data_IF_834115780648
#
_entry.id   IF_834115780648
#
_cell.length_a   1.000
_cell.length_b   1.000
_cell.length_c   1.000
_cell.angle_alpha   90.00
_cell.angle_beta   90.00
_cell.angle_gamma   90.00
#
_symmetry.space_group_name_H-M   'P 1'
#
loop_
_entity.id
_entity.type
_entity.pdbx_description
1 polymer ?
#
# COMPACT_ATOMS: atom_id res chain seq x y z
N UNK A 1 1.82 24.31 19.53
CA UNK A 1 0.64 23.16 19.49
C UNK A 1 0.60 22.66 18.94
N UNK A 2 0.89 21.67 17.88
CA UNK A 2 0.01 20.56 16.73
C UNK A 2 -0.07 19.53 17.00
N UNK A 3 -1.45 18.82 17.04
CA UNK A 3 -1.76 17.48 17.93
C UNK A 3 -1.13 16.76 16.82
N UNK A 4 -0.12 15.19 17.32
CA UNK A 4 0.12 14.01 17.44
C UNK A 4 -0.93 13.12 17.33
N UNK A 5 -1.79 12.92 16.60
CA UNK A 5 -2.82 11.46 16.81
C UNK A 5 -3.34 11.36 15.19
N UNK A 6 -2.53 11.42 14.13
CA UNK A 6 -2.83 11.20 12.57
C UNK A 6 -3.19 10.33 11.81
N UNK A 7 -2.98 8.97 12.58
CA UNK A 7 -2.95 7.41 11.96
C UNK A 7 -4.57 7.27 11.60
N UNK A 8 -4.95 7.04 13.03
CA UNK A 8 -5.80 6.68 13.35
C UNK A 8 -7.20 7.16 12.57
N UNK A 9 -7.16 8.67 13.01
CA UNK A 9 -8.24 9.64 12.33
C UNK A 9 -8.09 9.50 11.00
N UNK A 10 -7.27 9.19 9.92
CA UNK A 10 -6.98 9.30 8.77
C UNK A 10 -7.72 7.81 7.91
N UNK A 11 -7.24 6.70 9.19
CA UNK A 11 -8.43 5.52 8.98
C UNK A 11 -9.50 5.25 8.61
N UNK A 12 -10.51 6.69 10.10
CA UNK A 12 -11.79 6.58 10.19
C UNK A 12 -11.80 7.52 9.21
N UNK A 13 -11.50 8.51 8.62
CA UNK A 13 -11.58 9.69 7.65
C UNK A 13 -11.76 8.88 6.01
N UNK A 14 -10.73 7.74 6.09
CA UNK A 14 -11.03 7.06 5.00
C UNK A 14 -12.74 5.88 4.66
N UNK A 15 -13.17 5.51 5.86
CA UNK A 15 -14.16 4.86 6.36
C UNK A 15 -15.14 5.73 5.98
N UNK A 16 -15.34 6.77 6.81
CA UNK A 16 -16.47 7.51 6.83
C UNK A 16 -16.59 7.96 5.44
N UNK A 17 -15.32 8.61 4.62
CA UNK A 17 -15.46 8.76 3.06
C UNK A 17 -16.41 7.37 2.21
N UNK A 18 -15.40 6.42 2.53
CA UNK A 18 -16.15 5.15 1.77
C UNK A 18 -17.74 5.20 1.75
N UNK A 19 -18.15 5.19 3.25
CA UNK A 19 -19.60 4.67 3.29
C UNK A 19 -20.00 5.68 2.70
N UNK A 20 -19.79 8.09 2.84
CA UNK A 20 -20.38 8.70 2.14
C UNK A 20 -20.76 8.06 0.18
N UNK A 21 -19.64 7.90 -0.39
CA UNK A 21 -19.48 7.57 -1.53
C UNK A 21 -19.80 6.44 -2.35
N UNK A 22 -20.11 5.48 -1.57
CA UNK A 22 -20.50 4.07 -1.38
C UNK A 22 -21.68 4.00 -2.46
N UNK A 23 -22.28 5.00 -2.57
CA UNK A 23 -23.94 5.00 -3.65
C UNK A 23 -23.97 5.40 -4.95
N UNK A 24 -22.39 6.45 -5.24
CA UNK A 24 -22.67 7.07 -6.46
C UNK A 24 -21.53 6.31 -7.42
N UNK A 25 -21.16 5.63 -6.38
CA UNK A 25 -20.00 4.08 -7.85
C UNK A 25 -20.34 3.36 -7.85
N UNK A 26 -20.29 3.02 -9.53
CA UNK A 26 -20.51 2.09 -10.00
C UNK A 26 -19.15 1.12 -10.09
N UNK A 27 -19.37 0.32 -9.36
CA UNK A 27 -17.55 -0.10 -8.60
C UNK A 27 -16.84 -0.62 -10.26
N UNK A 28 -15.64 -0.46 -10.21
CA UNK A 28 -14.35 -1.32 -11.14
C UNK A 28 -14.00 -2.33 -9.79
N UNK A 29 -14.62 -3.78 -10.90
CA UNK A 29 -13.94 -4.63 -9.36
C UNK A 29 -12.57 -4.13 -10.00
N UNK A 30 -11.77 -4.74 -8.79
CA UNK A 30 -10.51 -4.97 -8.43
C UNK A 30 -10.58 -6.19 -8.09
N UNK A 31 -10.02 -7.46 -8.54
CA UNK A 31 -9.86 -8.68 -7.65
C UNK A 31 -9.59 -8.43 -6.18
N UNK A 32 -8.82 -7.70 -6.08
CA UNK A 32 -8.84 -7.37 -4.49
C UNK A 32 -9.54 -6.38 -3.58
N UNK A 33 -10.48 -6.08 -4.61
CA UNK A 33 -11.20 -5.17 -3.50
C UNK A 33 -11.68 -5.60 -1.82
N UNK A 34 -11.00 -4.35 -1.22
CA UNK A 34 -11.47 -4.54 0.43
C UNK A 34 -13.06 -4.54 0.53
N UNK A 35 -13.66 -3.72 -0.34
CA UNK A 35 -15.42 -3.68 -0.30
C UNK A 35 -15.43 -4.08 -1.61
N UNK A 36 -16.27 -5.02 -1.69
CA UNK A 36 -16.61 -5.74 -3.08
C UNK A 36 -17.62 -4.34 -3.75
N UNK A 37 -18.14 -3.64 -3.34
CA UNK A 37 -18.62 -2.60 -3.86
C UNK A 37 -18.55 -1.13 -3.69
N UNK A 38 -17.15 -1.17 -3.20
CA UNK A 38 -16.74 0.53 -3.01
C UNK A 38 -14.90 0.28 -3.51
N UNK A 39 -14.83 0.51 -4.64
CA UNK A 39 -13.20 1.09 -5.37
C UNK A 39 -12.37 1.82 -4.22
N UNK A 40 -12.22 1.32 -2.97
CA UNK A 40 -11.64 2.40 -2.51
C UNK A 40 -10.16 1.56 -2.00
N UNK A 41 -9.08 2.47 -2.73
CA UNK A 41 -7.32 1.94 -2.16
C UNK A 41 -6.91 2.82 -1.44
N UNK A 42 -7.36 2.23 0.03
CA UNK A 42 -6.45 2.49 1.22
C UNK A 42 -4.80 2.84 1.16
N UNK A 43 -4.13 3.59 0.40
CA UNK A 43 -2.66 3.39 0.78
C UNK A 43 -2.51 4.27 1.78
N UNK A 44 -1.05 3.79 2.75
CA UNK A 44 -0.30 4.10 3.99
C UNK A 44 1.26 3.90 3.16
N UNK A 45 1.47 5.47 2.31
CA UNK A 45 2.44 5.91 2.42
C UNK A 45 3.98 5.28 2.47
N UNK A 46 4.00 5.25 4.39
CA UNK A 46 4.95 4.98 4.96
C UNK A 46 5.23 3.28 5.17
N UNK A 47 4.26 2.70 5.24
CA UNK A 47 3.99 1.33 5.04
C UNK A 47 4.46 0.47 3.73
N UNK A 48 3.92 0.79 2.73
CA UNK A 48 4.52 0.94 1.42
C UNK A 48 5.79 0.94 1.34
N UNK A 49 6.57 2.01 1.13
CA UNK A 49 8.02 2.37 1.36
C UNK A 49 8.49 1.75 2.23
N UNK A 50 8.26 1.12 3.79
CA UNK A 50 8.28 0.71 4.41
C UNK A 50 8.73 -1.01 4.12
N UNK A 51 7.83 -1.80 3.70
CA UNK A 51 8.02 -3.56 3.29
C UNK A 51 9.04 -3.20 2.25
N UNK A 52 9.92 -2.05 1.14
CA UNK A 52 10.45 -2.35 0.36
C UNK A 52 12.01 -2.41 1.44
N UNK A 53 12.30 -2.09 2.03
CA UNK A 53 13.10 -1.58 3.26
C UNK A 53 13.68 -3.03 3.34
N UNK A 54 15.22 -3.12 3.23
CA UNK A 54 16.27 -4.03 4.03
C UNK A 54 16.32 -4.01 5.70
N UNK A 55 15.90 -4.88 6.37
CA UNK A 55 16.05 -5.07 7.91
C UNK A 55 17.10 -4.09 8.86
N UNK A 56 18.23 -4.23 7.39
CA UNK A 56 19.26 -3.49 8.48
C UNK A 56 19.92 -2.31 8.00
N UNK A 57 18.73 -1.39 7.07
CA UNK A 57 18.29 -0.08 7.41
C UNK A 57 17.74 0.73 8.20
N UNK A 58 16.64 -0.25 8.91
CA UNK A 58 16.41 0.71 9.68
C UNK A 58 16.80 0.23 10.96
N UNK A 59 17.39 -0.36 11.51
CA UNK A 59 18.13 -0.29 12.68
C UNK A 59 19.58 0.65 12.95
N UNK A 60 19.85 1.32 12.06
CA UNK A 60 20.97 2.02 11.89
C UNK A 60 20.75 3.60 12.00
N UNK A 61 19.40 4.41 12.34
CA UNK A 61 19.16 5.46 12.24
C UNK A 61 18.41 5.82 13.11
N UNK A 62 19.04 6.98 13.68
CA UNK A 62 18.24 7.54 14.30
C UNK A 62 17.66 9.05 13.89
N UNK A 63 15.98 8.77 13.18
CA UNK A 63 15.18 9.40 12.06
C UNK A 63 14.33 10.57 13.42
N UNK A 64 14.50 11.98 12.49
CA UNK A 64 14.25 13.05 13.75
C UNK A 64 12.42 13.00 13.50
N UNK A 65 11.58 12.97 14.43
CA UNK A 65 10.61 13.12 14.31
C UNK A 65 9.99 13.73 13.82
N UNK A 66 9.15 13.53 12.42
CA UNK A 66 8.08 14.11 11.49
C UNK A 66 8.96 13.59 10.17
N UNK A 67 10.18 13.15 9.89
CA UNK A 67 11.17 12.90 8.74
C UNK A 67 11.03 11.53 8.37
N UNK A 68 10.65 10.80 9.09
CA UNK A 68 10.67 8.90 8.69
C UNK A 68 10.14 9.17 7.38
N UNK A 69 9.05 9.38 6.68
CA UNK A 69 8.68 9.65 5.82
C UNK A 69 9.36 9.88 4.01
N UNK A 70 10.21 10.57 4.72
CA UNK A 70 10.68 11.37 3.53
C UNK A 70 12.53 10.81 3.31
N UNK A 71 12.48 9.86 4.83
CA UNK A 71 13.95 9.65 4.59
C UNK A 71 13.24 8.22 4.12
N UNK A 72 12.34 7.22 4.01
CA UNK A 72 12.07 6.55 3.64
C UNK A 72 12.08 6.47 2.21
N UNK A 73 11.46 7.47 1.51
CA UNK A 73 11.52 7.93 0.53
C UNK A 73 12.66 7.83 -0.20
N UNK A 74 13.53 8.21 -0.10
CA UNK A 74 14.95 8.81 -0.53
C UNK A 74 15.78 7.56 -0.64
N UNK A 75 15.64 6.59 0.53
CA UNK A 75 16.21 5.20 0.57
C UNK A 75 15.62 4.38 -0.58
N UNK A 76 14.15 4.29 -1.05
CA UNK A 76 13.46 3.89 -1.93
C UNK A 76 14.14 4.33 -3.66
N UNK A 77 14.53 5.41 -3.13
CA UNK A 77 14.84 5.84 -4.65
C UNK A 77 16.55 5.32 -5.10
N UNK A 78 16.92 5.58 -3.96
CA UNK A 78 18.67 5.25 -3.89
C UNK A 78 18.77 3.79 -4.16
N UNK A 79 18.04 3.15 -3.73
CA UNK A 79 17.75 1.40 -4.12
C UNK A 79 17.30 1.49 -5.30
N UNK A 80 16.78 2.06 -6.04
CA UNK A 80 16.09 1.56 -7.55
C UNK A 80 14.94 0.76 -7.41
N UNK A 81 14.04 0.74 -6.19
CA UNK A 81 12.64 -0.06 -6.41
C UNK A 81 12.02 1.02 -7.12
N UNK A 82 11.83 1.84 -7.08
CA UNK A 82 11.30 3.46 -8.08
C UNK A 82 11.29 2.17 -9.19
N UNK A 83 12.10 2.08 -10.00
CA UNK A 83 12.47 1.61 -11.46
C UNK A 83 11.42 0.45 -11.64
N UNK A 84 11.87 -0.99 -10.40
CA UNK A 84 11.12 -1.79 -10.24
C UNK A 84 9.79 -2.43 -10.19
N UNK A 85 8.85 -0.84 -9.35
CA UNK A 85 7.77 -1.11 -9.01
C UNK A 85 6.61 -0.28 -10.71
N UNK A 86 7.52 0.74 -10.93
CA UNK A 86 7.14 0.77 -12.32
C UNK A 86 6.80 -0.24 -13.09
N UNK A 87 8.04 -0.96 -13.55
CA UNK A 87 8.20 -1.92 -15.01
C UNK A 87 6.97 -3.02 -14.36
N UNK A 88 6.85 -3.25 -12.96
CA UNK A 88 5.93 -4.27 -12.71
C UNK A 88 4.50 -3.74 -12.78
N UNK A 89 4.21 -2.65 -12.50
CA UNK A 89 2.98 -2.09 -13.24
C UNK A 89 2.80 -1.46 -14.70
N UNK A 90 4.21 -2.19 -15.19
CA UNK A 90 3.51 -1.81 -16.83
C UNK A 90 4.23 -0.51 -17.40
N UNK A 91 4.38 0.37 -16.62
CA UNK A 91 4.71 1.76 -17.14
C UNK A 91 6.23 2.16 -17.87
N UNK A 92 6.35 2.59 -18.87
CA UNK A 92 7.04 2.82 -19.53
C UNK A 92 6.96 4.38 -19.42
N UNK A 93 8.00 4.87 -18.79
CA UNK A 93 7.20 6.50 -18.31
C UNK A 93 8.63 7.00 -17.33
N UNK A 94 9.94 6.86 -18.40
CA UNK A 94 11.31 7.46 -17.75
C UNK A 94 11.46 8.72 -17.41
N UNK A 95 10.53 10.05 -18.22
CA UNK A 95 10.53 11.30 -17.24
C UNK A 95 9.47 11.01 -15.97
N UNK A 96 8.60 10.46 -15.95
CA UNK A 96 7.96 10.35 -14.44
C UNK A 96 8.73 9.71 -13.22
N UNK A 97 9.46 8.59 -13.91
CA UNK A 97 10.30 7.73 -13.01
C UNK A 97 11.82 8.90 -12.45
N UNK A 98 12.21 9.98 -13.42
CA UNK A 98 13.19 10.76 -13.31
C UNK A 98 12.21 12.19 -12.46
N UNK A 99 11.22 12.71 -12.33
CA UNK A 99 10.05 13.36 -11.63
C UNK A 99 10.56 12.95 -10.32
N UNK A 100 9.92 11.56 -10.10
CA UNK A 100 10.12 11.40 -8.71
C UNK A 100 11.18 10.71 -8.00
N UNK A 101 12.52 10.78 -8.79
CA UNK A 101 13.70 10.57 -8.10
C UNK A 101 14.12 11.88 -7.27
N UNK A 102 13.83 12.78 -8.28
CA UNK A 102 14.49 14.58 -8.16
C UNK A 102 13.38 15.98 -7.18
N UNK A 103 12.36 14.74 -6.79
CA UNK A 103 11.16 15.33 -6.22
C UNK A 103 11.33 15.67 -4.35
N UNK A 104 11.73 16.63 -3.93
CA UNK A 104 11.46 17.30 -2.52
C UNK A 104 10.77 17.65 -2.02
N UNK A 105 9.53 17.99 -2.20
CA UNK A 105 8.43 18.27 -1.85
C UNK A 105 7.60 17.43 -1.44
N UNK A 106 7.44 17.30 0.09
CA UNK A 106 6.31 16.52 1.20
C UNK A 106 5.45 15.67 0.57
N UNK A 107 4.39 16.34 -0.15
CA UNK A 107 2.94 16.59 -0.14
C UNK A 107 2.98 15.46 -1.75
N UNK A 108 4.13 16.33 -2.51
CA UNK A 108 4.55 15.29 -4.03
C UNK A 108 5.02 14.26 -3.60
N UNK A 109 5.89 13.98 -3.09
CA UNK A 109 6.58 12.71 -2.87
C UNK A 109 5.50 11.63 -2.11
N UNK A 110 4.47 12.11 -1.05
CA UNK A 110 3.17 11.40 -0.98
C UNK A 110 2.27 11.10 -2.21
N UNK A 111 2.37 12.19 -3.09
CA UNK A 111 1.46 11.73 -4.21
C UNK A 111 1.71 10.92 -4.85
N UNK A 112 3.31 11.29 -5.06
CA UNK A 112 3.60 9.31 -5.74
C UNK A 112 3.38 8.39 -5.50
N UNK A 113 3.71 8.21 -4.12
CA UNK A 113 3.41 6.86 -3.08
C UNK A 113 1.50 6.51 -3.38
N UNK A 114 1.22 7.49 -3.51
CA UNK A 114 -0.41 6.51 -3.30
C UNK A 114 -0.85 6.40 -4.76
N UNK A 115 -0.14 7.53 -5.75
CA UNK A 115 -0.17 6.82 -7.42
C UNK A 115 0.49 5.64 -7.25
N UNK A 116 1.50 5.34 -7.22
CA UNK A 116 2.26 3.58 -7.41
C UNK A 116 1.18 2.85 -6.60
N UNK A 117 0.87 3.24 -5.16
CA UNK A 117 -0.32 2.16 -5.00
C UNK A 117 -1.70 1.67 -5.76
N UNK A 118 -2.83 2.79 -6.30
CA UNK A 118 -3.44 3.01 -7.51
C UNK A 118 -2.78 1.99 -8.46
N UNK A 119 -1.88 2.30 -8.91
CA UNK A 119 -1.49 1.06 -9.97
C UNK A 119 -0.91 0.29 -9.91
N UNK A 120 -0.87 -0.61 -9.01
CA UNK A 120 0.06 -1.87 -8.29
C UNK A 120 -1.75 -2.33 -8.18
N UNK A 121 -2.73 -1.74 -7.32
CA UNK A 121 -3.94 -2.27 -7.21
C UNK A 121 -4.53 -2.04 -8.60
N UNK A 122 -4.79 -1.51 -9.71
CA UNK A 122 -5.36 -1.65 -10.88
C UNK A 122 -4.68 -2.72 -12.11
N UNK A 123 -3.35 -2.80 -11.98
CA UNK A 123 -3.10 -4.03 -12.35
C UNK A 123 -2.77 -5.21 -11.67
N UNK A 124 -3.85 -5.36 -10.77
CA UNK A 124 -4.21 -6.69 -9.94
C UNK A 124 -2.63 -7.33 -9.14
N UNK A 125 -1.63 -6.29 -8.71
CA UNK A 125 -0.18 -6.44 -8.30
C UNK A 125 -0.31 -6.49 -7.03
N UNK A 126 -1.12 -5.33 -6.63
CA UNK A 126 -1.01 -5.17 -4.91
C UNK A 126 -1.30 -6.21 -4.19
N UNK A 127 -0.81 -6.24 -2.47
CA UNK A 127 -1.24 -7.20 -1.58
C UNK A 127 -1.64 -6.29 -0.50
N UNK A 128 -2.51 -7.28 -0.66
CA UNK A 128 -3.86 -6.53 0.80
C UNK A 128 -3.63 -7.13 2.15
N UNK A 129 -3.17 -6.29 3.29
CA UNK A 129 -2.94 -7.06 4.56
C UNK A 129 -4.25 -6.40 4.96
N UNK A 130 -4.46 -6.90 6.56
CA UNK A 130 -4.82 -6.37 7.72
C UNK A 130 -5.94 -7.65 7.89
N UNK A 131 -7.20 -6.76 8.58
CA UNK A 131 -8.06 -7.85 9.45
C UNK A 131 -9.63 -7.00 9.95
N UNK A 132 -10.47 -7.47 9.98
CA UNK A 132 -11.82 -6.56 10.25
C UNK A 132 -11.35 -5.17 11.15
N UNK A 133 -10.71 -5.62 12.16
CA UNK A 133 -10.51 -4.95 13.22
C UNK A 133 -9.68 -3.89 13.45
N UNK A 134 -8.61 -3.59 12.24
CA UNK A 134 -7.75 -2.91 12.15
C UNK A 134 -7.44 -2.44 10.79
N UNK A 135 -8.69 -2.76 9.92
CA UNK A 135 -8.87 -2.47 8.47
C UNK A 135 -7.84 -2.82 7.53
N UNK A 136 -7.70 -2.51 6.34
CA UNK A 136 -6.78 -3.62 5.39
C UNK A 136 -6.33 -1.95 4.81
N UNK A 137 -5.54 -2.63 4.32
CA UNK A 137 -4.23 -1.73 3.47
C UNK A 137 -3.91 -2.54 2.09
N UNK A 138 -3.01 -1.35 1.01
CA UNK A 138 -2.70 -1.87 0.07
C UNK A 138 -1.21 -1.49 -0.19
N UNK A 139 -0.40 -2.62 -0.17
CA UNK A 139 0.83 -2.91 -0.22
C UNK A 139 1.26 -2.95 -1.79
N UNK A 140 2.64 -2.57 -1.92
CA UNK A 140 3.49 -2.94 -3.33
C UNK A 140 3.17 -4.49 -3.39
N UNK A 141 3.44 -5.40 -4.63
CA UNK A 141 3.96 -6.62 -4.68
C UNK A 141 4.97 -7.23 -3.79
N UNK A 142 4.61 -8.80 -3.09
CA UNK A 142 5.47 -9.08 -2.33
C UNK A 142 6.93 -9.62 -3.00
N UNK A 143 7.00 -9.48 -4.47
CA UNK A 143 7.87 -9.96 -5.00
C UNK A 143 9.17 -8.76 -4.90
N UNK A 144 8.48 -7.53 -4.51
CA UNK A 144 9.64 -6.06 -3.98
C UNK A 144 10.08 -6.53 -2.61
N UNK A 145 9.34 -7.13 -1.62
CA UNK A 145 9.35 -6.69 -0.35
C UNK A 145 10.70 -7.38 0.11
N UNK A 146 11.17 -6.68 0.87
CA UNK A 146 12.56 -7.40 1.95
C UNK A 146 11.91 -8.85 2.49
N UNK A 147 13.01 -9.36 2.66
CA UNK A 147 13.12 -10.90 3.48
C UNK A 147 11.98 -10.73 4.70
N UNK A 148 12.62 -9.51 5.99
CA UNK A 148 11.46 -9.82 7.03
C UNK A 148 10.20 -9.65 6.84
N UNK A 149 9.86 -8.79 5.56
CA UNK A 149 8.58 -8.36 5.39
C UNK A 149 7.72 -9.39 4.86
N UNK A 150 8.20 -10.10 4.18
CA UNK A 150 8.13 -11.75 3.38
C UNK A 150 7.50 -12.61 4.80
N UNK A 151 9.01 -12.81 5.46
CA UNK A 151 8.64 -13.89 6.82
C UNK A 151 7.64 -13.29 7.05
N UNK A 152 7.50 -12.46 7.59
CA UNK A 152 6.01 -12.10 8.83
C UNK A 152 5.15 -11.84 8.52
N UNK A 153 4.58 -11.92 6.73
CA UNK A 153 3.65 -12.07 5.91
C UNK A 153 3.22 -13.78 5.85
N UNK A 154 4.02 -13.95 6.08
CA UNK A 154 4.26 -16.37 6.28
C UNK A 154 3.77 -16.59 7.42
N UNK A 155 4.21 -16.06 8.17
CA UNK A 155 4.15 -16.33 9.93
C UNK A 155 2.75 -15.71 10.26
N UNK A 156 1.77 -14.51 9.28
CA UNK A 156 0.87 -14.38 10.08
C UNK A 156 0.01 -15.09 9.28
N UNK A 157 -0.14 -15.51 8.26
CA UNK A 157 -0.68 -16.57 7.30
C UNK A 157 -0.82 -18.06 7.90
N UNK A 158 0.39 -18.54 8.20
CA UNK A 158 0.14 -19.61 9.24
C UNK A 158 -0.29 -19.40 10.71
N UNK A 159 -0.33 -18.24 11.01
CA UNK A 159 -1.16 -18.06 12.60
C UNK A 159 -2.63 -18.09 12.16
N UNK A 160 -3.72 -17.39 10.90
CA UNK A 160 -4.52 -17.47 10.64
C UNK A 160 -5.00 -18.69 9.74
N UNK A 161 -4.47 -19.36 9.24
CA UNK A 161 -4.72 -20.82 9.09
C UNK A 161 -5.31 -21.44 10.05
N UNK A 162 -5.12 -21.62 11.38
CA UNK A 162 -5.96 -21.71 12.61
C UNK A 162 -7.03 -21.31 13.06
N UNK A 163 -7.53 -19.96 12.26
CA UNK A 163 -8.69 -19.12 13.19
C UNK A 163 -9.38 -18.02 11.95
N UNK A 164 -8.91 -18.60 10.61
CA UNK A 164 -10.07 -17.46 9.53
C UNK A 164 -9.69 -18.69 8.07
N UNK A 165 -11.41 -19.11 8.08
CA UNK A 165 -11.88 -18.95 6.54
C UNK A 165 -12.04 -17.85 6.03
N UNK A 166 -11.40 -17.90 4.69
CA UNK A 166 -11.58 -16.80 4.26
C UNK A 166 -13.03 -16.10 3.66
N UNK A 167 -13.43 -14.73 3.64
CA UNK A 167 -14.70 -14.96 3.05
C UNK A 167 -14.68 -15.37 1.42
N UNK A 168 -15.22 -16.85 1.43
CA UNK A 168 -14.86 -17.36 0.30
C UNK A 168 -16.39 -16.29 -0.84
N UNK A 169 -14.92 -15.75 -1.93
CA UNK A 169 -15.27 -15.23 -2.84
C UNK A 169 -15.64 -16.54 -3.59
N UNK A 170 -16.86 -16.28 -3.83
CA UNK A 170 -17.74 -17.90 -4.46
C UNK A 170 -17.15 -17.20 -5.78
N UNK A 171 -16.55 -17.83 -6.57
CA UNK A 171 -16.29 -18.29 -7.73
C UNK A 171 -17.85 -18.66 -8.17
N UNK A 172 -18.75 -17.91 -8.65
CA UNK A 172 -19.69 -17.47 -9.90
C UNK A 172 -19.20 -18.33 -11.23
N UNK A 173 -18.64 -19.38 -11.33
CA UNK A 173 -18.63 -19.95 -12.05
C UNK A 173 -19.88 -20.55 -13.08
N UNK A 174 -20.51 -19.86 -14.36
CA UNK A 174 -21.44 -20.20 -15.22
C UNK A 174 -21.82 -21.49 -15.38
N UNK A 175 -23.33 -21.55 -15.17
CA UNK A 175 -24.53 -22.94 -15.87
C UNK A 175 -25.84 -22.20 -16.00
N UNK A 176 -26.68 -21.55 -16.87
CA UNK A 176 -26.96 -22.48 -17.90
C UNK A 176 -27.62 -21.18 -18.60
#
# INVERSE_FOLDING_TARGET
MSHFGTGLQLKRAALETAEQIKHLTSAPSFASAVFGDVAIVEAFPSAFLGVLMPEETFGKVQILRGKKFDWLYEHVVESGSLAGLMALVGWDAPELLRRMQTERDHEKRAAYICLLTAACAAAGKAEVVGDVASGWIWLPPTDLWASWARTALEQNLAACDGAFRSPSIRRGLTRS
#
